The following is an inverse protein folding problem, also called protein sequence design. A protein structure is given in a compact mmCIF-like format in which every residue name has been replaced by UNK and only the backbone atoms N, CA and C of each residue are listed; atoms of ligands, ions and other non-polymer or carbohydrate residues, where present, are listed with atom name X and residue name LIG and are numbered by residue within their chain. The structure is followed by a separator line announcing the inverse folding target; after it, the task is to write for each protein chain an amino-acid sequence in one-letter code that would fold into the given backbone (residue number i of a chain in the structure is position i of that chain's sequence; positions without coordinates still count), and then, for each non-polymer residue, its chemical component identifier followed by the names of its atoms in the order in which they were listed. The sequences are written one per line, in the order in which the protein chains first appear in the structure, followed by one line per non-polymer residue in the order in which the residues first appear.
data_IF_132203223870
#
_entry.id   IF_132203223870
#
_cell.length_a   1.000
_cell.length_b   1.000
_cell.length_c   1.000
_cell.angle_alpha   90.00
_cell.angle_beta   90.00
_cell.angle_gamma   90.00
#
_symmetry.space_group_name_H-M   'P 1'
#
loop_
_entity.id
_entity.type
_entity.pdbx_description
1 polymer ?
#
# COMPACT_ATOMS: atom_id res chain seq x y z
N UNK A 1 -17.65 -15.58 -46.05
CA UNK A 1 -16.58 -15.44 -45.22
C UNK A 1 -17.24 -14.23 -44.20
N UNK A 2 -17.76 -14.85 -42.73
CA UNK A 2 -18.12 -13.96 -42.18
C UNK A 2 -16.35 -12.81 -41.70
N UNK A 3 -17.27 -11.60 -41.88
CA UNK A 3 -16.59 -10.78 -41.10
C UNK A 3 -15.84 -10.94 -39.76
N UNK A 4 -14.44 -11.01 -39.48
CA UNK A 4 -13.85 -11.03 -37.97
C UNK A 4 -13.98 -10.16 -37.43
N UNK A 5 -14.98 -9.67 -36.07
CA UNK A 5 -14.98 -8.49 -35.64
C UNK A 5 -13.77 -8.33 -35.24
N UNK A 6 -13.60 -6.97 -34.84
CA UNK A 6 -12.64 -6.01 -34.58
C UNK A 6 -12.10 -6.10 -33.02
N UNK A 7 -12.44 -6.92 -32.36
CA UNK A 7 -12.94 -7.71 -30.95
C UNK A 7 -12.26 -9.22 -31.19
N UNK A 8 -12.09 -9.84 -32.00
CA UNK A 8 -11.84 -11.16 -32.33
C UNK A 8 -10.30 -10.85 -32.82
N UNK A 9 -9.88 -9.96 -33.76
CA UNK A 9 -8.69 -9.62 -34.22
C UNK A 9 -7.75 -9.16 -33.11
N UNK A 10 -8.21 -8.34 -32.04
CA UNK A 10 -7.51 -7.67 -31.14
C UNK A 10 -7.34 -9.19 -30.35
N UNK A 11 -8.43 -9.95 -29.79
CA UNK A 11 -8.59 -11.07 -28.74
C UNK A 11 -7.41 -11.68 -29.38
N UNK A 12 -7.06 -11.71 -30.69
CA UNK A 12 -5.96 -12.59 -31.44
C UNK A 12 -4.81 -12.39 -31.34
N UNK A 13 -4.26 -11.00 -31.57
CA UNK A 13 -3.36 -10.56 -31.21
C UNK A 13 -2.61 -10.12 -30.12
N UNK A 14 -3.89 -9.82 -29.20
CA UNK A 14 -3.44 -10.49 -27.51
C UNK A 14 -3.02 -11.86 -27.41
N UNK A 15 -3.21 -12.64 -27.78
CA UNK A 15 -2.94 -14.19 -27.99
C UNK A 15 -1.74 -14.75 -28.53
N UNK A 16 -1.39 -14.13 -29.56
CA UNK A 16 -0.25 -14.06 -30.00
C UNK A 16 0.69 -13.29 -29.76
N UNK A 17 0.93 -11.95 -28.85
CA UNK A 17 1.69 -11.14 -28.10
C UNK A 17 2.37 -9.98 -29.09
N UNK A 18 1.54 -10.22 -30.23
CA UNK A 18 1.64 -8.81 -31.47
C UNK A 18 0.78 -7.68 -31.00
N UNK A 19 0.29 -7.57 -29.98
CA UNK A 19 -0.70 -6.15 -29.25
C UNK A 19 0.60 -5.18 -28.43
N UNK A 20 0.18 -4.08 -28.84
CA UNK A 20 0.89 -3.28 -28.38
C UNK A 20 0.40 -2.20 -27.10
N UNK A 21 1.07 -2.54 -25.88
CA UNK A 21 0.76 -2.63 -24.45
C UNK A 21 1.34 -0.56 -24.10
N UNK A 22 0.48 0.06 -24.03
CA UNK A 22 0.77 1.30 -23.32
C UNK A 22 0.62 1.31 -21.63
N UNK A 23 1.29 1.26 -20.65
CA UNK A 23 1.14 1.49 -19.24
C UNK A 23 0.94 2.57 -18.45
N UNK A 24 0.03 3.46 -18.67
CA UNK A 24 0.17 4.73 -17.85
C UNK A 24 0.27 4.72 -16.48
N UNK A 25 1.07 5.57 -15.82
CA UNK A 25 1.59 5.47 -14.88
C UNK A 25 2.48 4.22 -14.09
N UNK A 26 3.97 4.92 -13.42
CA UNK A 26 5.03 3.31 -13.87
C UNK A 26 5.34 3.72 -12.42
N UNK A 27 4.41 3.66 -11.26
CA UNK A 27 4.63 3.37 -9.85
C UNK A 27 4.61 2.17 -9.52
N UNK A 28 4.41 1.52 -8.19
CA UNK A 28 4.52 0.26 -7.40
C UNK A 28 3.15 -0.31 -8.37
N UNK A 29 2.45 0.11 -9.39
CA UNK A 29 1.48 -0.59 -9.63
C UNK A 29 1.76 -1.12 -11.17
N UNK A 30 1.70 -0.20 -12.06
CA UNK A 30 1.97 0.00 -13.22
C UNK A 30 2.85 -0.32 -13.94
N UNK A 31 4.55 0.02 -13.63
CA UNK A 31 6.03 -0.62 -13.78
C UNK A 31 5.59 -2.21 -13.61
N UNK A 32 5.41 -2.66 -12.36
CA UNK A 32 5.47 -4.35 -12.09
C UNK A 32 4.71 -4.81 -13.60
N UNK A 33 3.38 -4.06 -13.48
CA UNK A 33 2.66 -4.79 -15.05
C UNK A 33 3.57 -4.15 -15.92
N UNK A 34 4.18 -3.77 -16.26
CA UNK A 34 4.76 -3.11 -17.54
C UNK A 34 5.99 -4.44 -17.62
N UNK A 35 6.64 -4.30 -16.95
CA UNK A 35 7.77 -5.66 -16.54
C UNK A 35 7.00 -6.71 -16.98
N UNK A 36 6.03 -7.18 -15.96
CA UNK A 36 5.49 -8.48 -16.29
C UNK A 36 4.84 -8.66 -17.79
N UNK A 37 4.36 -8.05 -18.76
CA UNK A 37 3.95 -8.49 -19.64
C UNK A 37 5.00 -7.84 -20.80
N UNK A 38 6.04 -7.46 -20.65
CA UNK A 38 7.14 -7.21 -21.30
C UNK A 38 7.53 -8.67 -21.27
N UNK A 39 8.16 -9.14 -20.40
CA UNK A 39 8.54 -10.49 -19.92
C UNK A 39 7.69 -11.44 -20.84
N UNK A 40 6.51 -11.16 -20.56
CA UNK A 40 5.76 -11.99 -21.55
C UNK A 40 5.82 -12.25 -22.59
N UNK A 41 6.60 -11.06 -23.36
CA UNK A 41 6.89 -11.10 -24.72
C UNK A 41 6.18 -10.13 -25.89
N UNK A 42 5.65 -9.23 -24.79
CA UNK A 42 4.34 -8.15 -25.41
C UNK A 42 5.59 -6.87 -25.68
N UNK A 43 5.54 -6.08 -26.69
CA UNK A 43 5.77 -4.59 -27.11
C UNK A 43 5.60 -3.78 -26.00
N UNK A 44 5.49 -3.07 -25.22
CA UNK A 44 5.55 -2.47 -23.63
C UNK A 44 6.03 -1.33 -24.32
N UNK A 45 4.81 0.03 -24.26
CA UNK A 45 5.62 1.32 -23.93
C UNK A 45 5.36 1.68 -22.54
N UNK A 46 5.61 2.19 -21.70
CA UNK A 46 5.54 3.06 -20.04
C UNK A 46 5.26 4.38 -20.46
N UNK A 47 4.10 4.89 -19.87
CA UNK A 47 3.98 6.62 -19.64
C UNK A 47 4.13 7.36 -18.35
N UNK A 48 5.18 7.93 -17.90
CA UNK A 48 5.17 8.73 -16.44
C UNK A 48 5.66 9.82 -16.91
N UNK A 49 4.59 10.92 -15.72
CA UNK A 49 5.06 12.71 -15.90
C UNK A 49 6.74 12.59 -14.85
N UNK A 50 7.07 11.68 -14.54
CA UNK A 50 7.99 11.79 -13.91
C UNK A 50 9.67 11.44 -14.55
N UNK A 51 9.90 12.56 -15.06
CA UNK A 51 11.20 12.31 -16.35
C UNK A 51 12.50 11.55 -15.85
N UNK A 52 12.63 11.62 -14.30
CA UNK A 52 13.53 10.99 -13.85
C UNK A 52 13.58 9.74 -13.30
N UNK A 53 12.12 8.91 -13.36
CA UNK A 53 11.75 7.60 -13.66
C UNK A 53 11.61 7.30 -14.77
N UNK A 54 11.61 8.37 -15.88
CA UNK A 54 11.24 7.28 -17.15
C UNK A 54 12.91 7.21 -17.57
N UNK A 55 13.61 8.26 -17.13
CA UNK A 55 15.41 8.00 -17.68
C UNK A 55 15.98 6.56 -16.54
N UNK A 56 15.42 6.48 -15.64
CA UNK A 56 16.14 5.22 -14.69
C UNK A 56 15.73 3.95 -15.93
N UNK A 57 14.01 3.91 -15.65
CA UNK A 57 13.27 2.82 -16.32
C UNK A 57 14.25 2.43 -18.17
N UNK A 58 14.26 3.48 -18.74
CA UNK A 58 15.60 3.45 -20.14
C UNK A 58 16.91 3.03 -20.02
N UNK A 59 17.11 3.56 -18.70
CA UNK A 59 19.06 2.95 -18.19
C UNK A 59 18.44 1.53 -17.67
N UNK A 60 17.62 0.47 -17.52
CA UNK A 60 17.31 -0.55 -17.08
C UNK A 60 17.78 -0.48 -15.91
N UNK A 61 17.43 0.19 -14.68
CA UNK A 61 17.46 0.89 -13.59
C UNK A 61 15.86 1.08 -13.16
N UNK A 62 15.74 -0.08 -11.83
CA UNK A 62 14.88 -0.26 -11.23
C UNK A 62 14.57 0.97 -10.17
N UNK A 63 13.75 1.71 -10.73
CA UNK A 63 13.27 2.93 -9.52
C UNK A 63 12.96 2.86 -8.43
N UNK A 64 11.73 2.07 -7.94
CA UNK A 64 11.35 1.71 -6.71
C UNK A 64 12.22 0.82 -5.70
N UNK A 65 11.47 0.64 -4.47
CA UNK A 65 12.07 0.09 -3.11
C UNK A 65 12.78 -1.19 -3.87
N UNK A 66 14.21 -1.07 -4.00
CA UNK A 66 15.08 -2.00 -3.92
C UNK A 66 14.43 -4.23 -3.56
N UNK A 67 13.41 -3.91 -2.37
CA UNK A 67 13.25 -5.01 -1.80
C UNK A 67 12.38 -5.82 -2.65
N UNK A 68 11.90 -5.85 -3.82
CA UNK A 68 11.32 -6.76 -4.79
C UNK A 68 12.31 -7.48 -5.56
N UNK A 69 11.83 -8.89 -5.06
CA UNK A 69 13.47 -10.09 -5.63
C UNK A 69 13.56 -10.21 -6.73
N UNK A 70 12.47 -10.20 -7.44
CA UNK A 70 12.45 -10.76 -9.25
C UNK A 70 12.64 -9.25 -10.04
N UNK A 71 11.38 -8.70 -9.83
CA UNK A 71 11.59 -7.14 -10.69
C UNK A 71 12.49 -6.61 -11.35
N UNK A 72 13.51 -6.11 -10.40
CA UNK A 72 14.68 -5.88 -10.92
C UNK A 72 15.57 -6.26 -12.46
N UNK A 73 15.84 -7.24 -12.27
CA UNK A 73 16.62 -8.21 -13.12
C UNK A 73 15.41 -8.36 -14.05
N UNK A 74 14.43 -8.59 -14.27
CA UNK A 74 13.70 -8.55 -15.03
C UNK A 74 13.50 -7.35 -15.76
N UNK A 75 13.27 -6.24 -14.73
CA UNK A 75 13.30 -5.17 -16.32
C UNK A 75 14.55 -4.74 -16.79
N UNK A 76 15.57 -5.55 -16.00
CA UNK A 76 16.90 -4.86 -16.76
C UNK A 76 17.28 -5.79 -18.42
N UNK A 77 16.52 -6.98 -17.95
CA UNK A 77 16.29 -7.78 -19.35
C UNK A 77 15.13 -7.93 -20.72
N UNK A 78 14.06 -6.71 -20.08
CA UNK A 78 13.17 -6.72 -20.92
C UNK A 78 13.27 -4.82 -21.22
N UNK A 79 14.21 -4.59 -20.65
CA UNK A 79 14.88 -3.20 -21.11
C UNK A 79 16.16 -2.95 -22.51
N UNK A 80 16.48 -4.17 -22.01
CA UNK A 80 17.52 -4.70 -23.02
C UNK A 80 17.50 -5.24 -23.94
N UNK A 81 16.70 -5.79 -24.23
CA UNK A 81 15.75 -6.53 -25.25
C UNK A 81 15.30 -5.68 -26.21
N UNK A 82 14.90 -4.28 -25.38
CA UNK A 82 13.80 -3.27 -26.65
C UNK A 82 12.46 -3.94 -26.16
N UNK A 83 11.91 -4.49 -25.07
CA UNK A 83 10.54 -4.79 -25.11
C UNK A 83 10.21 -3.74 -24.18
N UNK A 84 10.76 -3.36 -23.54
CA UNK A 84 9.80 -2.23 -22.10
C UNK A 84 10.82 -0.96 -22.93
N UNK A 85 10.29 0.16 -22.90
CA UNK A 85 10.77 1.39 -23.23
C UNK A 85 9.36 2.45 -21.97
N UNK A 86 10.36 3.44 -21.80
CA UNK A 86 9.38 4.49 -21.22
C UNK A 86 9.53 5.62 -21.42
N UNK A 87 8.58 6.77 -21.36
CA UNK A 87 8.23 8.54 -22.31
C UNK A 87 7.75 8.86 -21.21
N UNK A 88 7.49 9.99 -21.13
CA UNK A 88 6.42 11.42 -20.70
C UNK A 88 5.07 12.14 -22.06
N UNK A 89 5.92 11.14 -23.25
CA UNK A 89 4.57 11.90 -24.18
C UNK A 89 3.74 11.08 -24.40
N UNK A 90 2.50 11.40 -24.46
CA UNK A 90 1.24 10.87 -24.66
C UNK A 90 0.74 10.50 -25.81
N UNK A 91 1.97 10.93 -26.95
CA UNK A 91 1.78 10.71 -28.44
C UNK A 91 2.27 9.33 -28.32
N UNK A 92 2.62 8.51 -27.62
CA UNK A 92 3.23 7.29 -27.85
C UNK A 92 1.96 6.03 -27.53
N UNK A 93 0.59 6.65 -27.11
CA UNK A 93 -0.42 6.09 -27.32
C UNK A 93 -1.13 5.54 -28.73
N UNK A 94 -0.80 6.63 -29.55
CA UNK A 94 -1.24 6.46 -31.21
C UNK A 94 -1.51 4.76 -31.67
N UNK A 95 -0.27 4.23 -31.58
CA UNK A 95 -0.09 2.65 -32.26
C UNK A 95 -0.62 1.93 -30.62
N UNK A 96 -1.54 2.12 -29.90
CA UNK A 96 -1.79 1.09 -28.96
C UNK A 96 -2.74 0.59 -29.23
N UNK A 97 -3.01 -0.61 -28.86
CA UNK A 97 -4.01 -1.95 -29.02
C UNK A 97 -4.85 -2.15 -27.56
N UNK A 98 -3.72 -1.45 -26.06
CA UNK A 98 -4.27 -1.86 -25.12
C UNK A 98 -3.37 -0.52 -24.36
N UNK A 99 -4.18 0.03 -23.28
CA UNK A 99 -3.71 1.04 -22.35
C UNK A 99 -4.04 0.29 -21.08
N UNK A 100 -3.48 0.58 -20.24
CA UNK A 100 -3.08 0.11 -18.73
C UNK A 100 -3.00 1.20 -18.14
N UNK A 101 -4.08 1.87 -16.99
CA UNK A 101 -3.99 3.12 -16.40
C UNK A 101 -3.95 2.75 -14.80
N UNK A 102 -2.96 2.92 -13.81
CA UNK A 102 -2.16 3.23 -13.32
C UNK A 102 -1.56 4.00 -12.14
N UNK A 103 -2.63 5.39 -12.59
CA UNK A 103 -2.33 6.29 -11.74
C UNK A 103 -2.93 6.43 -10.13
N UNK A 104 -2.34 7.49 -9.77
CA UNK A 104 -2.54 7.85 -8.01
C UNK A 104 -4.41 8.15 -7.66
N UNK A 105 -4.89 7.73 -7.44
CA UNK A 105 -6.44 8.37 -7.08
C UNK A 105 -6.12 8.10 -5.20
N UNK A 106 -6.16 9.17 -4.79
CA UNK A 106 -6.04 9.72 -3.57
C UNK A 106 -7.28 10.34 -3.29
N UNK A 107 -7.54 9.93 -1.73
CA UNK A 107 -9.10 11.06 -0.92
C UNK A 107 -7.96 12.76 -0.42
N UNK A 108 -8.90 13.49 -0.27
CA UNK A 108 -8.56 15.04 -0.44
C UNK A 108 -8.38 14.94 1.29
N UNK A 109 -8.52 16.15 1.91
CA UNK A 109 -8.10 16.40 3.04
C UNK A 109 -9.34 16.31 3.71
N UNK A 110 -10.73 16.09 3.10
CA UNK A 110 -12.17 15.89 3.91
C UNK A 110 -12.91 14.47 2.92
N UNK A 111 -11.89 13.76 2.53
CA UNK A 111 -11.73 12.62 2.52
C UNK A 111 -12.80 11.87 1.48
N UNK A 112 -12.95 13.24 0.32
CA UNK A 112 -13.48 13.07 -1.14
C UNK A 112 -12.46 12.38 -1.75
N UNK A 113 -12.86 11.09 -2.69
CA UNK A 113 -12.09 10.97 -3.97
C UNK A 113 -11.50 11.88 -4.98
N UNK A 114 -10.04 11.69 -5.56
CA UNK A 114 -9.70 12.99 -6.02
C UNK A 114 -9.11 11.67 -7.19
N UNK A 115 -9.98 11.90 -8.19
CA UNK A 115 -9.49 11.26 -9.56
C UNK A 115 -8.88 12.58 -10.91
N UNK A 116 -8.26 13.51 -10.28
CA UNK A 116 -8.36 14.49 -11.23
C UNK A 116 -6.92 13.64 -12.39
N UNK A 117 -5.81 12.84 -11.26
CA UNK A 117 -4.68 12.34 -12.11
C UNK A 117 -5.41 11.38 -12.96
N UNK A 118 -6.72 10.80 -13.04
CA UNK A 118 -7.15 9.62 -13.99
C UNK A 118 -8.02 10.11 -15.05
N UNK A 119 -8.54 11.13 -14.76
CA UNK A 119 -9.23 12.25 -15.95
C UNK A 119 -8.20 12.89 -16.73
N UNK A 120 -7.37 13.13 -16.27
CA UNK A 120 -6.09 13.64 -17.11
C UNK A 120 -5.53 13.04 -17.79
N UNK A 121 -5.18 11.61 -17.17
CA UNK A 121 -4.56 10.36 -18.01
C UNK A 121 -5.73 9.90 -19.24
N UNK A 122 -6.51 9.80 -18.79
CA UNK A 122 -7.34 9.51 -20.10
C UNK A 122 -8.17 10.24 -20.94
N UNK A 123 -8.16 11.76 -20.63
CA UNK A 123 -8.47 12.79 -21.46
C UNK A 123 -7.32 12.69 -22.62
N UNK A 124 -5.97 12.66 -22.08
CA UNK A 124 -4.48 13.07 -22.82
C UNK A 124 -4.90 11.59 -23.84
N UNK A 125 -4.70 10.74 -23.35
CA UNK A 125 -4.76 9.43 -23.57
C UNK A 125 -5.53 8.98 -25.04
N UNK A 126 -7.11 9.36 -24.42
CA UNK A 126 -7.94 9.25 -25.86
C UNK A 126 -7.94 10.27 -27.11
N UNK A 127 -7.49 11.09 -26.81
CA UNK A 127 -6.87 12.29 -27.89
C UNK A 127 -6.25 11.39 -28.91
N UNK A 128 -5.38 10.57 -28.88
CA UNK A 128 -4.42 9.67 -29.50
C UNK A 128 -5.19 8.34 -29.92
N UNK A 129 -5.95 7.76 -29.43
CA UNK A 129 -6.67 6.50 -29.66
C UNK A 129 -7.21 6.20 -30.86
N UNK A 130 -7.08 5.07 -31.69
CA UNK A 130 -7.56 4.27 -32.74
C UNK A 130 -8.94 3.63 -32.07
N UNK A 131 -9.89 3.29 -32.91
CA UNK A 131 -10.80 2.64 -32.39
C UNK A 131 -10.93 1.18 -32.04
N UNK A 132 -11.29 0.55 -31.07
CA UNK A 132 -11.05 -1.21 -30.82
C UNK A 132 -10.06 -1.38 -30.07
N UNK A 133 -9.67 -0.25 -28.83
CA UNK A 133 -8.57 -0.69 -27.61
C UNK A 133 -9.13 -0.79 -26.83
N UNK A 134 -8.31 -1.70 -25.77
CA UNK A 134 -8.83 -2.17 -24.98
C UNK A 134 -8.50 -0.94 -23.63
N UNK A 135 -8.90 -0.14 -22.79
CA UNK A 135 -8.65 0.30 -21.45
C UNK A 135 -8.94 -0.42 -20.49
N UNK A 136 -7.61 -0.74 -19.95
CA UNK A 136 -7.74 -1.40 -18.26
C UNK A 136 -7.50 -0.50 -17.40
N UNK A 137 -8.63 -0.29 -16.70
CA UNK A 137 -8.13 0.64 -15.35
C UNK A 137 -7.95 -0.17 -13.94
N UNK A 138 -6.53 -0.35 -13.76
CA UNK A 138 -6.35 -0.59 -12.40
C UNK A 138 -5.99 -0.15 -11.22
N UNK A 139 -6.35 1.37 -11.36
CA UNK A 139 -5.88 2.38 -9.96
C UNK A 139 -7.25 2.25 -9.58
N UNK A 140 -7.26 2.58 -8.60
CA UNK A 140 -8.24 2.30 -6.77
C UNK A 140 -9.29 3.04 -7.38
N UNK A 141 -11.01 2.75 -7.36
CA UNK A 141 -11.92 3.44 -8.31
C UNK A 141 -12.77 3.58 -6.79
N UNK A 142 -13.64 4.67 -6.97
CA UNK A 142 -14.63 4.77 -5.77
C UNK A 142 -15.65 3.96 -6.80
N UNK A 143 -17.20 3.43 -5.67
CA UNK A 143 -18.18 2.69 -6.57
C UNK A 143 -18.77 3.96 -7.16
N UNK A 144 -19.38 3.13 -9.06
CA UNK A 144 -19.71 4.53 -9.85
C UNK A 144 -19.41 5.12 -10.70
N UNK A 145 -17.61 4.82 -10.58
CA UNK A 145 -16.47 5.67 -11.35
C UNK A 145 -16.70 5.49 -12.61
N UNK A 146 -16.45 3.98 -13.04
CA UNK A 146 -16.25 3.13 -14.13
C UNK A 146 -18.13 4.03 -14.98
N UNK A 147 -19.15 4.17 -14.25
CA UNK A 147 -19.86 4.48 -14.90
C UNK A 147 -19.56 6.29 -15.38
N UNK A 148 -19.30 6.95 -14.34
CA UNK A 148 -19.12 8.30 -14.26
C UNK A 148 -17.82 8.59 -16.14
N UNK A 149 -17.18 7.68 -16.02
CA UNK A 149 -16.22 7.85 -16.96
C UNK A 149 -16.63 7.14 -18.41
N UNK A 150 -17.65 6.25 -18.36
CA UNK A 150 -18.27 5.80 -19.56
C UNK A 150 -19.22 7.08 -19.82
N UNK A 151 -20.18 8.16 -19.34
CA UNK A 151 -20.65 8.77 -19.44
C UNK A 151 -19.62 9.92 -19.84
N UNK A 152 -18.64 10.15 -19.85
CA UNK A 152 -18.17 11.64 -19.88
C UNK A 152 -17.06 11.13 -21.26
N UNK A 153 -16.86 10.02 -21.58
CA UNK A 153 -16.32 9.78 -22.84
C UNK A 153 -17.20 9.19 -23.85
N UNK A 154 -18.65 9.49 -23.54
CA UNK A 154 -19.80 9.07 -24.59
C UNK A 154 -19.89 7.67 -24.60
N UNK A 155 -20.11 7.31 -26.09
CA UNK A 155 -19.95 5.70 -26.88
C UNK A 155 -19.06 6.00 -26.76
N UNK A 156 -17.63 5.39 -26.52
CA UNK A 156 -16.41 5.19 -27.29
C UNK A 156 -16.47 4.12 -27.78
N UNK A 157 -15.69 4.57 -28.83
CA UNK A 157 -14.67 3.34 -29.80
C UNK A 157 -13.51 2.98 -29.47
N UNK A 158 -13.77 2.51 -27.72
CA UNK A 158 -12.85 1.57 -27.29
C UNK A 158 -13.42 0.66 -26.23
N UNK A 159 -12.54 -0.09 -25.67
CA UNK A 159 -13.68 -1.32 -24.84
C UNK A 159 -13.18 -0.70 -23.47
N UNK A 160 -13.59 -0.97 -22.37
CA UNK A 160 -13.36 -0.08 -20.49
C UNK A 160 -13.69 -1.35 -19.59
N UNK A 161 -12.69 -1.75 -19.26
CA UNK A 161 -12.52 -2.83 -17.88
C UNK A 161 -11.73 -2.19 -16.97
N UNK A 162 -12.57 -2.33 -15.40
CA UNK A 162 -12.13 -2.37 -14.38
C UNK A 162 -11.19 -3.41 -13.84
N UNK A 163 -9.49 -3.58 -13.78
CA UNK A 163 -9.05 -4.81 -13.34
C UNK A 163 -7.95 -4.65 -12.27
N UNK A 164 -8.78 -4.64 -11.21
CA UNK A 164 -8.31 -3.61 -10.08
C UNK A 164 -7.06 -4.54 -9.41
N UNK A 165 -5.59 -4.18 -8.83
CA UNK A 165 -4.24 -4.69 -8.90
C UNK A 165 -4.85 -5.70 -7.15
N UNK A 166 -4.32 -6.43 -6.97
CA UNK A 166 -4.10 -6.76 -5.48
C UNK A 166 -2.56 -7.44 -5.10
N UNK A 167 -1.74 -6.69 -5.21
CA UNK A 167 -0.78 -6.62 -4.72
C UNK A 167 -0.01 -6.16 -3.36
N UNK A 168 0.61 -6.52 -3.26
CA UNK A 168 1.73 -6.55 -1.20
C UNK A 168 3.07 -6.11 -1.86
N UNK A 169 3.84 -4.73 -1.23
CA UNK A 169 5.17 -4.98 -1.30
C UNK A 169 6.00 -5.68 -0.95
N UNK A 170 7.09 -6.17 -1.96
CA UNK A 170 8.15 -6.70 -1.14
C UNK A 170 7.54 -8.26 -1.77
N UNK A 171 6.12 -8.42 -2.94
CA UNK A 171 5.60 -9.83 -3.17
C UNK A 171 5.26 -9.52 -4.65
N UNK A 172 5.37 -7.96 -5.23
CA UNK A 172 4.57 -7.91 -6.44
C UNK A 172 4.59 -8.75 -7.75
N UNK A 173 5.78 -9.32 -7.47
CA UNK A 173 5.86 -10.13 -9.04
C UNK A 173 5.42 -11.65 -8.86
N UNK A 174 4.84 -12.18 -7.63
CA UNK A 174 4.68 -13.36 -6.93
C UNK A 174 2.61 -13.01 -7.04
N UNK A 175 2.42 -11.81 -6.30
CA UNK A 175 1.12 -11.49 -6.86
C UNK A 175 0.23 -11.50 -7.89
N UNK A 176 1.20 -11.01 -8.89
CA UNK A 176 0.30 -10.49 -9.85
C UNK A 176 0.29 -11.66 -10.89
N UNK A 177 1.33 -12.66 -10.68
CA UNK A 177 1.26 -14.08 -11.23
C UNK A 177 0.28 -14.87 -10.43
N UNK A 178 -0.32 -15.12 -9.01
CA UNK A 178 -0.59 -16.13 -8.32
C UNK A 178 -2.16 -15.89 -7.68
N UNK A 179 -2.22 -14.49 -7.40
CA UNK A 179 -3.36 -14.25 -6.77
C UNK A 179 -4.82 -13.79 -7.82
N UNK A 180 -5.74 -14.52 -7.68
CA UNK A 180 -7.02 -14.46 -8.99
C UNK A 180 -7.40 -12.64 -8.78
N UNK A 181 -7.81 -12.49 -9.72
CA UNK A 181 -7.70 -10.91 -10.24
C UNK A 181 -9.48 -10.85 -10.41
N UNK A 182 -9.74 -9.69 -9.65
CA UNK A 182 -11.22 -9.76 -10.69
C UNK A 182 -11.61 -8.74 -11.95
N UNK A 183 -12.12 -8.22 -12.80
CA UNK A 183 -12.68 -7.79 -14.10
C UNK A 183 -13.95 -7.72 -14.00
N UNK A 184 -13.96 -6.30 -13.89
CA UNK A 184 -14.81 -5.47 -13.81
C UNK A 184 -15.76 -5.17 -15.97
N UNK A 185 -16.89 -5.61 -16.63
CA UNK A 185 -16.63 -5.40 -17.96
C UNK A 185 -17.69 -5.82 -18.38
N UNK A 186 -18.28 -4.99 -19.41
CA UNK A 186 -19.37 -5.25 -20.23
C UNK A 186 -18.28 -7.27 -21.00
N UNK A 187 -19.51 -7.68 -21.55
CA UNK A 187 -18.73 -8.72 -22.60
C UNK A 187 -17.39 -8.59 -23.47
N UNK A 188 -17.22 -7.91 -24.16
CA UNK A 188 -16.74 -7.75 -25.58
C UNK A 188 -15.13 -7.30 -24.29
N UNK A 189 -15.34 -6.19 -23.33
CA UNK A 189 -14.00 -5.72 -22.76
C UNK A 189 -13.64 -7.08 -21.98
N UNK A 190 -14.66 -7.73 -21.45
CA UNK A 190 -14.28 -8.85 -20.50
C UNK A 190 -13.55 -10.16 -21.00
N UNK A 191 -13.57 -9.94 -22.32
CA UNK A 191 -13.16 -11.07 -23.17
C UNK A 191 -11.43 -10.69 -23.67
N UNK A 192 -11.62 -9.45 -23.48
CA UNK A 192 -10.24 -8.84 -24.34
C UNK A 192 -9.61 -8.83 -23.11
N UNK A 193 -10.05 -8.57 -21.52
CA UNK A 193 -9.28 -8.14 -20.33
C UNK A 193 -8.63 -9.86 -19.88
N UNK A 194 -10.17 -10.46 -20.22
CA UNK A 194 -9.28 -11.41 -19.93
C UNK A 194 -8.38 -12.91 -20.28
N UNK A 195 -8.38 -12.14 -22.01
CA UNK A 195 -7.08 -13.02 -22.84
C UNK A 195 -5.90 -12.22 -22.49
N UNK A 196 -5.80 -10.66 -22.01
CA UNK A 196 -4.57 -9.63 -21.75
C UNK A 196 -4.08 -10.29 -20.38
N UNK A 197 -4.65 -10.69 -19.09
CA UNK A 197 -4.11 -11.34 -18.06
C UNK A 197 -3.84 -12.01 -17.84
N UNK A 198 -4.44 -13.13 -18.41
CA UNK A 198 -4.26 -14.57 -18.50
C UNK A 198 -2.56 -15.03 -19.21
N UNK A 199 -2.26 -13.63 -19.76
CA UNK A 199 -0.70 -14.03 -20.44
C UNK A 199 0.08 -13.87 -19.18
N UNK A 200 -0.23 -12.99 -17.75
CA UNK A 200 0.56 -13.21 -16.81
C UNK A 200 0.32 -13.93 -15.22
N UNK A 201 -1.35 -13.74 -15.39
CA UNK A 201 -1.84 -14.20 -14.00
C UNK A 201 -2.40 -15.92 -14.13
N UNK A 202 -1.62 -17.03 -13.48
CA UNK A 202 -1.33 -18.21 -13.68
C UNK A 202 -2.98 -18.33 -12.57
N UNK A 203 -3.49 -17.64 -11.88
CA UNK A 203 -4.59 -17.85 -11.14
C UNK A 203 -5.77 -17.67 -11.67
N UNK A 204 -7.35 -17.59 -11.21
CA UNK A 204 -8.23 -17.57 -11.59
C UNK A 204 -8.64 -15.97 -11.58
N UNK A 205 -9.31 -15.81 -13.20
CA UNK A 205 -9.71 -14.48 -13.33
C UNK A 205 -11.54 -14.66 -13.06
N UNK A 206 -11.93 -13.41 -12.68
CA UNK A 206 -13.17 -13.46 -12.11
C UNK A 206 -13.99 -12.30 -12.83
N UNK A 207 -14.77 -12.50 -14.16
CA UNK A 207 -15.74 -11.56 -14.37
C UNK A 207 -16.70 -11.30 -13.70
N UNK A 208 -17.32 -10.04 -13.83
CA UNK A 208 -18.46 -9.23 -13.31
C UNK A 208 -18.72 -8.12 -13.80
N UNK A 209 -19.44 -7.24 -13.41
CA UNK A 209 -20.15 -5.82 -13.58
C UNK A 209 -19.04 -5.12 -12.98
N UNK A 210 -18.64 -3.70 -13.60
CA UNK A 210 -17.53 -3.09 -13.12
C UNK A 210 -18.30 -2.89 -11.78
N UNK A 211 -19.39 -2.24 -11.42
CA UNK A 211 -19.80 -1.90 -9.76
C UNK A 211 -19.36 -2.89 -9.17
N UNK A 212 -20.04 -3.89 -9.07
CA UNK A 212 -19.35 -4.81 -8.28
C UNK A 212 -18.27 -5.26 -7.92
N UNK A 213 -17.05 -4.91 -9.39
CA UNK A 213 -15.73 -4.98 -9.12
C UNK A 213 -15.03 -3.92 -8.08
N UNK A 214 -15.13 -2.47 -8.73
CA UNK A 214 -15.14 -1.22 -7.65
C UNK A 214 -15.50 -1.24 -6.34
N UNK A 215 -16.58 -1.75 -5.72
CA UNK A 215 -17.27 -2.61 -4.43
C UNK A 215 -16.11 -3.58 -4.20
N UNK A 216 -15.92 -4.78 -4.61
CA UNK A 216 -14.97 -5.35 -4.07
C UNK A 216 -13.65 -5.35 -3.86
N UNK A 217 -13.06 -3.87 -4.58
CA UNK A 217 -11.49 -3.60 -4.21
C UNK A 217 -11.55 -2.69 -3.16
N UNK A 218 -12.40 -1.69 -2.95
CA UNK A 218 -12.29 -1.13 -1.93
C UNK A 218 -12.48 -2.01 -1.11
N UNK A 219 -13.94 -2.56 -0.14
CA UNK A 219 -14.03 -3.67 0.75
C UNK A 219 -13.07 -4.60 0.96
N UNK A 220 -11.98 -5.05 -0.02
CA UNK A 220 -11.10 -6.00 0.76
C UNK A 220 -9.55 -5.08 1.78
N UNK A 221 -9.80 -3.78 1.17
CA UNK A 221 -9.33 -2.93 1.90
C UNK A 221 -10.06 -2.70 3.55
N UNK A 222 -10.95 -1.85 3.21
CA UNK A 222 -11.59 -1.58 4.17
C UNK A 222 -12.16 -2.87 5.36
N UNK A 223 -12.10 -4.02 4.97
CA UNK A 223 -12.51 -5.13 5.43
C UNK A 223 -10.89 -5.50 6.74
N UNK A 224 -9.76 -5.30 5.95
CA UNK A 224 -8.47 -5.38 6.87
C UNK A 224 -8.24 -4.45 7.68
N UNK A 225 -9.25 -2.96 7.08
CA UNK A 225 -8.90 -1.89 8.12
C UNK A 225 -9.95 -1.95 9.59
N UNK A 226 -11.29 -2.81 9.33
CA UNK A 226 -11.95 -3.22 10.43
C UNK A 226 -10.84 -4.39 11.08
N UNK A 227 -10.66 -5.44 10.74
CA UNK A 227 -9.77 -6.45 11.19
C UNK A 227 -8.62 -5.52 12.27
N UNK A 228 -8.32 -4.81 11.64
CA UNK A 228 -6.96 -4.33 12.64
C UNK A 228 -7.58 -2.88 13.56
N UNK A 229 -8.53 -2.25 13.50
CA UNK A 229 -9.18 -1.90 14.52
C UNK A 229 -9.55 -2.38 15.22
N UNK A 230 -10.43 -4.12 15.42
CA UNK A 230 -10.59 -4.59 16.26
C UNK A 230 -9.83 -5.57 17.49
N UNK A 231 -8.87 -5.34 16.24
CA UNK A 231 -7.23 -5.91 16.67
C UNK A 231 -6.71 -4.50 17.98
N UNK A 232 -6.88 -3.67 17.40
CA UNK A 232 -6.66 -2.23 18.27
C UNK A 232 -7.29 -1.98 19.57
N UNK A 233 -8.59 -2.30 19.27
CA UNK A 233 -9.31 -2.20 20.45
C UNK A 233 -8.90 -3.24 21.48
N UNK A 234 -9.28 -4.55 21.00
CA UNK A 234 -8.91 -5.68 21.91
C UNK A 234 -7.99 -5.09 22.74
N UNK A 235 -6.66 -4.62 22.02
CA UNK A 235 -5.44 -3.88 22.90
C UNK A 235 -5.89 -3.19 24.17
N UNK A 236 -6.55 -1.77 24.05
CA UNK A 236 -6.92 -0.99 24.41
C UNK A 236 -8.09 -1.66 25.80
N UNK A 237 -9.05 -3.31 25.76
CA UNK A 237 -9.94 -3.38 26.46
C UNK A 237 -8.70 -4.40 27.34
N UNK A 238 -8.21 -4.92 26.86
CA UNK A 238 -7.10 -5.49 27.80
C UNK A 238 -6.50 -4.87 28.53
N UNK A 239 -5.86 -3.56 28.31
CA UNK A 239 -5.05 -2.87 29.06
C UNK A 239 -6.07 -2.41 30.53
N UNK A 240 -7.21 -1.55 29.68
CA UNK A 240 -8.49 -1.15 31.09
C UNK A 240 -8.33 -2.85 32.00
N UNK A 241 -8.73 -4.09 31.10
CA UNK A 241 -8.96 -4.59 32.34
C UNK A 241 -7.85 -5.34 33.18
N UNK A 242 -6.69 -5.01 33.06
CA UNK A 242 -5.36 -5.88 33.25
C UNK A 242 -5.07 -7.46 32.52
N UNK A 243 -5.50 -7.87 31.32
CA UNK A 243 -5.01 -8.63 30.55
C UNK A 243 -3.92 -8.46 29.36
N UNK A 244 -3.62 -9.37 29.31
CA UNK A 244 -2.32 -9.91 28.22
C UNK A 244 -2.96 -9.61 26.79
N UNK A 245 -3.34 -8.59 25.59
CA UNK A 245 -3.96 -9.04 24.69
C UNK A 245 -2.70 -9.89 23.59
N UNK A 246 -1.90 -10.14 23.87
CA UNK A 246 -0.81 -11.14 23.20
C UNK A 246 -1.22 -12.21 22.96
N UNK A 247 -1.48 -12.69 24.54
CA UNK A 247 -2.10 -14.01 24.94
C UNK A 247 -3.76 -14.12 24.74
N UNK A 248 -4.36 -13.27 24.68
CA UNK A 248 -5.74 -13.27 24.46
C UNK A 248 -5.88 -13.74 22.65
N UNK A 249 -5.19 -12.88 21.87
CA UNK A 249 -5.38 -12.93 20.79
C UNK A 249 -4.57 -14.69 20.47
N UNK A 250 -3.56 -15.16 20.79
CA UNK A 250 -3.44 -16.32 20.73
C UNK A 250 -4.03 -17.20 21.14
N UNK A 251 -4.96 -17.34 22.20
CA UNK A 251 -6.16 -17.99 22.72
C UNK A 251 -6.92 -18.34 21.32
N UNK A 252 -7.80 -16.88 21.04
CA UNK A 252 -8.55 -16.61 20.05
C UNK A 252 -8.31 -17.75 18.65
N UNK A 253 -7.06 -17.42 18.56
CA UNK A 253 -6.46 -17.65 16.99
C UNK A 253 -6.53 -19.12 17.12
N UNK A 254 -6.48 -20.12 18.04
CA UNK A 254 -6.95 -21.39 18.28
C UNK A 254 -8.09 -21.92 17.36
N UNK A 255 -8.75 -21.10 17.45
CA UNK A 255 -10.24 -21.60 17.25
C UNK A 255 -9.92 -21.19 15.61
N UNK A 256 -10.06 -22.66 15.06
CA UNK A 256 -9.87 -22.70 13.43
C UNK A 256 -10.23 -21.77 12.68
N UNK A 257 -11.75 -21.20 12.87
CA UNK A 257 -12.26 -20.06 12.42
C UNK A 257 -12.34 -18.71 12.78
N UNK A 258 -11.37 -18.43 13.67
CA UNK A 258 -10.90 -16.74 14.34
C UNK A 258 -9.99 -16.78 13.90
N UNK A 259 -9.53 -15.45 13.22
CA UNK A 259 -8.16 -14.98 13.42
C UNK A 259 -8.03 -13.61 13.28
N UNK A 260 -7.30 -13.18 14.47
CA UNK A 260 -7.62 -11.45 15.73
C UNK A 260 -6.28 -11.06 14.52
N UNK A 261 -5.91 -10.02 14.32
CA UNK A 261 -4.53 -9.64 13.70
C UNK A 261 -3.30 -9.15 14.83
N UNK A 262 -2.46 -8.59 14.66
CA UNK A 262 -1.31 -7.98 15.62
C UNK A 262 -2.54 -6.63 15.77
N UNK A 263 -2.24 -6.27 17.20
CA UNK A 263 -2.50 -4.94 17.02
C UNK A 263 -1.19 -4.26 17.10
N UNK A 264 -1.85 -2.64 16.55
CA UNK A 264 -0.05 -1.87 16.81
C UNK A 264 -0.26 -0.34 16.62
N UNK A 265 0.68 0.69 16.58
CA UNK A 265 0.49 2.07 16.81
C UNK A 265 -0.64 2.58 15.68
N UNK A 266 -1.35 1.74 14.94
CA UNK A 266 -2.25 2.69 13.72
C UNK A 266 -2.00 2.20 13.08
N UNK A 267 -2.47 2.18 11.53
CA UNK A 267 -2.77 1.63 10.36
C UNK A 267 -1.87 2.87 9.31
N UNK A 268 -1.14 2.79 8.48
CA UNK A 268 -0.40 3.31 7.50
C UNK A 268 -0.67 2.76 6.24
N UNK A 269 0.21 3.37 5.13
CA UNK A 269 0.44 2.99 3.79
C UNK A 269 -0.35 3.54 3.00
N UNK A 270 -0.51 3.86 1.37
CA UNK A 270 -1.50 4.34 0.42
C UNK A 270 -2.60 3.70 0.36
N UNK A 271 -3.04 2.55 0.87
CA UNK A 271 -3.93 1.70 0.33
C UNK A 271 -5.35 1.86 1.71
N UNK A 272 -4.65 0.97 2.70
CA UNK A 272 -5.76 0.91 4.25
C UNK A 272 -6.58 2.19 4.82
N UNK A 273 -5.81 2.96 4.96
CA UNK A 273 -6.07 4.70 5.46
C UNK A 273 -7.03 5.06 4.84
N UNK A 274 -7.42 4.79 3.09
CA UNK A 274 -7.97 5.77 1.78
C UNK A 274 -9.15 4.93 1.67
N UNK A 275 -8.70 3.46 1.24
CA UNK A 275 -9.73 3.24 0.84
C UNK A 275 -11.09 2.62 1.62
N UNK A 276 -11.18 2.79 2.81
CA UNK A 276 -12.94 2.87 3.43
C UNK A 276 -13.47 3.88 2.87
N UNK A 277 -12.74 5.02 2.54
CA UNK A 277 -13.02 6.69 2.46
C UNK A 277 -14.20 6.16 0.54
N UNK A 278 -13.04 5.62 -0.06
CA UNK A 278 -13.80 5.75 -1.28
C UNK A 278 -14.82 4.72 -1.45
N UNK A 279 -14.57 3.82 -0.50
CA UNK A 279 -16.24 2.79 -0.22
C UNK A 279 -17.43 3.48 -0.02
N UNK A 280 -16.89 4.20 0.89
CA UNK A 280 -18.28 5.03 1.53
C UNK A 280 -18.88 6.62 0.60
N UNK A 281 -17.73 6.61 -0.23
CA UNK A 281 -18.02 7.58 -1.14
C UNK A 281 -19.26 7.82 -2.04
N UNK A 282 -20.40 9.15 -1.79
CA UNK A 282 -21.50 8.39 -2.45
C UNK A 282 -22.92 7.93 -1.88
N UNK A 283 -22.76 7.56 -0.59
CA UNK A 283 -23.39 6.61 0.30
C UNK A 283 -24.75 7.51 0.66
N UNK A 284 -25.95 7.27 0.20
CA UNK A 284 -26.76 6.98 0.91
C UNK A 284 -27.29 6.93 2.72
N UNK A 285 -26.39 6.01 2.68
CA UNK A 285 -26.47 5.60 3.99
C UNK A 285 -25.19 6.19 5.16
N UNK A 286 -25.51 5.89 6.23
CA UNK A 286 -24.40 5.63 7.39
C UNK A 286 -23.53 4.50 7.04
N UNK A 287 -22.31 4.42 7.41
CA UNK A 287 -21.40 3.64 7.44
C UNK A 287 -20.51 3.68 8.38
N UNK A 288 -21.55 3.72 9.84
CA UNK A 288 -20.98 3.34 10.96
C UNK A 288 -19.55 2.74 11.50
N UNK A 289 -19.70 1.27 11.03
CA UNK A 289 -19.05 0.17 11.44
C UNK A 289 -17.19 0.54 10.50
N UNK A 290 -17.81 0.99 9.19
CA UNK A 290 -16.22 1.94 8.50
C UNK A 290 -15.61 3.03 9.25
N UNK A 291 -16.58 3.83 9.92
CA UNK A 291 -16.48 5.48 10.49
C UNK A 291 -15.73 5.01 11.96
N UNK A 292 -16.26 3.95 12.52
CA UNK A 292 -15.76 3.69 13.69
C UNK A 292 -14.44 2.93 13.73
N UNK A 293 -14.20 1.67 12.48
CA UNK A 293 -13.00 1.43 12.70
C UNK A 293 -11.95 2.47 12.37
N UNK A 294 -12.43 3.31 11.06
CA UNK A 294 -10.80 4.40 10.91
C UNK A 294 -10.92 5.34 11.96
N UNK A 295 -11.63 5.78 13.02
CA UNK A 295 -11.43 6.12 13.98
C UNK A 295 -10.82 5.85 15.15
N UNK A 296 -11.06 4.51 15.46
CA UNK A 296 -10.28 3.37 16.39
C UNK A 296 -8.81 3.43 15.62
N UNK A 297 -8.40 3.41 14.54
CA UNK A 297 -6.75 3.21 14.00
C UNK A 297 -6.42 4.30 13.93
N UNK A 298 -6.98 5.62 13.61
CA UNK A 298 -6.44 7.15 13.63
C UNK A 298 -6.29 7.36 14.99
N UNK A 299 -6.84 6.89 16.18
CA UNK A 299 -6.37 6.64 17.52
C UNK A 299 -5.38 6.07 18.26
N UNK A 300 -4.98 5.21 17.51
CA UNK A 300 -4.05 4.30 18.28
C UNK A 300 -2.12 5.34 18.22
N UNK A 301 -2.04 6.43 17.08
CA UNK A 301 -0.72 6.83 17.36
C UNK A 301 -0.97 7.59 18.90
N UNK A 302 -1.91 8.18 18.68
CA UNK A 302 -2.08 8.95 19.94
C UNK A 302 -2.20 8.48 21.46
N UNK A 303 -2.53 7.21 21.48
CA UNK A 303 -2.85 6.45 22.41
C UNK A 303 -0.96 5.85 22.88
N UNK A 304 -0.45 5.72 22.05
CA UNK A 304 1.42 5.21 22.29
C UNK A 304 1.87 6.17 22.79
N UNK A 305 1.63 7.65 22.23
CA UNK A 305 2.60 8.43 22.47
C UNK A 305 2.01 9.15 24.20
N UNK A 306 0.34 8.76 24.36
CA UNK A 306 0.01 8.95 25.90
C UNK A 306 1.00 8.08 26.90
N UNK A 307 1.02 6.69 26.45
CA UNK A 307 1.91 5.33 27.01
C UNK A 307 3.33 5.78 27.16
N UNK A 308 4.04 6.40 26.42
CA UNK A 308 5.20 7.41 26.27
C UNK A 308 5.27 7.89 26.99
N UNK A 309 4.58 9.06 27.37
CA UNK A 309 3.92 10.34 28.25
C UNK A 309 4.18 9.82 29.76
N UNK A 310 3.12 8.85 29.69
CA UNK A 310 3.46 7.85 31.31
C UNK A 310 4.34 7.31 31.68
N UNK A 311 5.14 6.48 30.69
CA UNK A 311 6.19 6.01 31.19
C UNK A 311 7.17 6.45 31.27
N UNK A 312 7.57 7.86 30.99
CA UNK A 312 8.14 8.92 30.85
C UNK A 312 8.02 9.64 32.46
N UNK A 313 7.08 9.41 33.04
CA UNK A 313 6.07 9.97 34.06
C UNK A 313 6.98 9.32 35.45
N UNK A 314 6.59 8.11 35.10
CA UNK A 314 6.39 6.97 36.16
C UNK A 314 8.34 6.55 36.37
N UNK A 315 9.08 7.18 35.06
CA UNK A 315 10.87 7.00 34.74
C UNK A 315 11.19 8.02 35.86
N UNK A 316 10.33 8.94 36.66
CA UNK A 316 10.83 10.43 36.87
C UNK A 316 11.82 10.92 36.10
N UNK A 317 11.25 10.88 34.28
CA UNK A 317 12.35 11.32 33.32
C UNK A 317 11.37 12.59 33.35
N UNK A 318 12.03 13.81 32.54
CA UNK A 318 11.58 14.86 32.24
C UNK A 318 10.42 14.25 31.14
N UNK A 319 8.97 15.48 30.91
CA UNK A 319 8.26 14.75 29.79
C UNK A 319 8.24 16.38 29.07
N UNK A 320 8.46 17.55 29.24
CA UNK A 320 8.87 18.41 28.28
C UNK A 320 10.60 18.51 27.96
N UNK A 321 11.17 18.68 26.90
CA UNK A 321 12.43 18.13 26.62
C UNK A 321 12.88 17.07 26.93
N UNK A 322 12.01 15.65 26.74
CA UNK A 322 12.52 15.03 27.08
C UNK A 322 13.08 14.30 25.39
N UNK A 323 14.26 13.55 25.29
CA UNK A 323 14.34 13.20 24.20
C UNK A 323 14.33 11.81 24.00
N UNK A 324 13.49 11.77 22.81
CA UNK A 324 12.36 10.13 22.56
C UNK A 324 12.96 9.96 21.48
N UNK A 325 13.83 8.80 20.81
CA UNK A 325 13.95 8.05 19.63
C UNK A 325 12.72 6.93 19.37
N UNK A 326 11.94 7.69 18.22
CA UNK A 326 11.05 6.51 17.86
C UNK A 326 12.08 5.55 16.56
N UNK A 327 11.40 4.10 17.04
CA UNK A 327 12.27 2.76 16.69
C UNK A 327 11.31 2.38 15.34
N UNK A 328 11.79 2.38 14.09
CA UNK A 328 10.89 2.26 12.68
C UNK A 328 9.69 3.68 12.27
N UNK A 329 10.24 4.01 11.68
CA UNK A 329 9.13 5.37 10.72
C UNK A 329 8.63 4.82 9.70
N UNK A 330 9.05 3.44 9.01
CA UNK A 330 8.13 3.18 8.04
C UNK A 330 6.77 2.24 8.73
N UNK A 331 6.02 2.41 7.78
CA UNK A 331 4.68 1.88 8.31
C UNK A 331 4.32 0.38 8.87
N UNK A 332 5.53 -0.57 7.72
CA UNK A 332 5.62 -1.61 7.72
C UNK A 332 6.41 -2.04 7.64
N UNK A 333 6.69 -3.27 8.47
CA UNK A 333 8.27 -4.16 8.93
C UNK A 333 8.88 -4.37 7.71
N UNK A 334 10.02 -4.51 7.53
CA UNK A 334 11.48 -4.36 6.71
C UNK A 334 10.90 -3.92 5.52
N UNK A 335 10.82 -2.85 5.35
CA UNK A 335 10.78 -1.47 3.97
C UNK A 335 10.63 0.11 4.55
N UNK A 336 10.89 0.37 3.53
CA UNK A 336 11.50 1.76 3.61
C UNK A 336 10.05 2.94 3.52
N UNK A 337 9.15 2.23 3.07
CA UNK A 337 7.72 3.23 3.05
C UNK A 337 7.07 3.89 4.10
N UNK A 338 7.00 5.15 3.97
CA UNK A 338 6.61 5.69 5.11
C UNK A 338 5.28 6.40 4.99
N UNK A 339 4.93 6.61 3.73
CA UNK A 339 3.28 6.85 3.48
C UNK A 339 2.65 6.41 4.41
N UNK A 340 1.64 7.68 4.87
CA UNK A 340 0.76 7.77 6.44
C UNK A 340 1.53 6.61 7.73
N UNK A 341 2.51 6.28 7.86
CA UNK A 341 2.99 5.84 8.56
C UNK A 341 2.57 6.56 10.18
N UNK A 342 2.43 5.43 10.89
CA UNK A 342 1.63 5.87 12.35
C UNK A 342 2.63 6.44 13.42
N UNK A 343 4.27 6.09 12.82
CA UNK A 343 5.09 6.61 13.81
C UNK A 343 5.49 7.98 13.56
N UNK A 344 5.15 8.61 12.26
CA UNK A 344 4.95 10.19 12.33
C UNK A 344 3.65 11.01 13.15
N UNK A 345 2.62 10.09 13.48
CA UNK A 345 1.55 10.87 13.77
C UNK A 345 1.88 10.50 15.47
N UNK A 346 2.63 9.53 15.98
CA UNK A 346 2.97 9.39 17.30
C UNK A 346 4.06 10.44 18.21
N UNK A 347 5.30 10.95 17.08
CA UNK A 347 6.30 12.19 16.85
C UNK A 347 5.49 13.11 16.57
N UNK A 348 5.05 13.65 15.57
CA UNK A 348 3.74 14.80 15.84
C UNK A 348 3.42 15.14 17.49
N UNK A 349 2.61 14.25 18.30
CA UNK A 349 1.58 14.34 19.41
C UNK A 349 3.05 14.68 20.16
N UNK A 350 4.32 13.98 20.75
CA UNK A 350 5.15 13.58 20.93
C UNK A 350 5.48 15.12 21.49
N UNK A 351 6.11 15.87 20.24
CA UNK A 351 6.54 17.09 20.13
C UNK A 351 5.57 18.15 20.23
N UNK A 352 3.92 18.15 20.15
CA UNK A 352 3.27 19.16 20.70
C UNK A 352 3.50 18.86 22.38
N UNK A 353 3.52 17.86 22.64
CA UNK A 353 3.77 17.18 24.40
C UNK A 353 4.80 18.19 24.93
N UNK A 354 5.74 18.55 24.15
CA UNK A 354 6.92 19.29 24.03
C UNK A 354 8.52 18.11 24.31
N UNK A 355 8.41 17.12 23.82
CA UNK A 355 9.56 16.19 23.43
C UNK A 355 10.51 16.44 22.20
N UNK A 356 11.19 16.26 22.67
CA UNK A 356 12.46 16.26 21.06
C UNK A 356 12.82 14.90 20.87
N UNK A 357 12.04 14.96 19.18
CA UNK A 357 11.87 13.90 18.78
C UNK A 357 13.05 13.63 17.71
N UNK A 358 14.00 12.18 17.67
CA UNK A 358 14.39 11.26 16.17
C UNK A 358 13.67 9.75 16.10
N UNK A 359 14.28 9.81 15.12
CA UNK A 359 13.87 8.35 14.39
C UNK A 359 15.30 7.82 14.23
N UNK A 360 14.86 6.28 14.26
CA UNK A 360 15.72 5.20 14.07
C UNK A 360 15.36 4.86 13.37
N UNK A 361 15.53 3.96 11.89
CA UNK A 361 14.98 2.84 10.67
C UNK A 361 16.19 2.02 9.87
N UNK A 362 15.93 1.17 10.15
CA UNK A 362 17.73 0.66 9.56
C UNK A 362 16.75 0.25 7.96
N UNK A 363 15.93 0.41 7.34
CA UNK A 363 15.36 0.22 5.94
C UNK A 363 15.47 2.11 5.46
N UNK A 364 15.39 2.51 6.66
CA UNK A 364 15.21 4.12 5.92
C UNK A 364 16.34 4.98 5.31
N UNK A 365 16.66 5.77 4.57
CA UNK A 365 17.94 6.65 4.16
C UNK A 365 17.89 7.48 5.61
N UNK A 366 19.03 8.24 5.53
CA UNK A 366 19.14 9.18 6.87
C UNK A 366 18.82 8.63 7.86
N UNK A 367 17.92 7.65 8.21
CA UNK A 367 17.50 7.39 9.42
C UNK A 367 18.55 5.87 10.25
N UNK A 368 19.11 5.46 9.34
CA UNK A 368 19.87 4.05 9.06
C UNK A 368 20.91 4.18 9.60
N UNK A 369 21.49 5.09 10.80
CA UNK A 369 22.49 4.72 11.46
C UNK A 369 22.69 3.77 12.46
N UNK A 370 24.33 3.96 13.03
CA UNK A 370 24.10 2.57 14.40
C UNK A 370 23.06 3.04 15.83
N UNK A 371 22.58 2.15 16.02
CA UNK A 371 21.64 1.90 16.86
C UNK A 371 22.21 2.42 18.55
N UNK A 372 22.59 2.28 18.48
CA UNK A 372 23.18 2.91 19.77
C UNK A 372 24.07 4.43 19.77
N UNK A 373 24.35 4.61 19.25
CA UNK A 373 24.26 6.23 18.57
C UNK A 373 22.75 6.96 18.29
N UNK A 374 22.19 6.02 18.14
CA UNK A 374 20.66 7.28 17.95
C UNK A 374 20.31 7.19 19.29
N UNK A 375 20.31 6.22 20.13
CA UNK A 375 19.68 6.03 21.77
C UNK A 375 21.21 6.28 22.87
N UNK A 376 22.23 7.31 22.46
CA UNK A 376 22.92 7.57 23.28
C UNK A 376 22.36 9.28 23.68
N UNK A 377 22.04 9.40 24.86
CA UNK A 377 21.66 10.25 25.79
C UNK A 377 19.78 10.00 25.82
N UNK A 378 19.09 9.06 25.02
CA UNK A 378 17.29 9.49 25.19
C UNK A 378 17.19 9.19 26.52
N UNK A 379 15.92 9.50 26.91
CA UNK A 379 14.84 9.43 27.98
C UNK A 379 14.40 8.10 27.96
N UNK A 380 13.54 7.70 26.16
CA UNK A 380 12.89 6.91 25.69
C UNK A 380 12.84 6.40 24.87
N UNK A 381 13.00 5.15 24.44
CA UNK A 381 12.80 4.42 23.33
C UNK A 381 11.18 3.74 22.82
N UNK A 382 10.52 4.47 21.78
CA UNK A 382 9.80 3.88 20.98
C UNK A 382 9.51 2.98 20.19
N UNK A 383 9.14 1.54 19.99
CA UNK A 383 9.19 0.94 18.78
C UNK A 383 7.87 0.98 17.92
N UNK A 384 7.59 1.44 17.03
CA UNK A 384 6.50 1.98 16.47
C UNK A 384 6.27 0.80 15.07
N UNK A 385 7.43 0.32 14.46
CA UNK A 385 7.49 -0.99 13.80
C UNK A 385 8.36 -1.82 14.35
N UNK A 386 7.70 -3.25 13.45
CA UNK A 386 8.32 -4.87 13.80
C UNK A 386 9.12 -4.83 13.00
N UNK A 387 10.47 -4.53 12.83
CA UNK A 387 11.78 -4.67 11.91
C UNK A 387 12.19 -5.90 12.84
N UNK A 388 12.56 -7.16 11.94
CA UNK A 388 13.64 -8.04 12.21
C UNK A 388 15.08 -7.86 13.24
N UNK A 389 15.58 -6.60 12.60
CA UNK A 389 16.96 -6.29 13.77
C UNK A 389 16.39 -6.16 14.60
N UNK A 390 14.76 -5.18 15.34
CA UNK A 390 14.77 -5.08 16.41
C UNK A 390 14.51 -6.32 17.38
N UNK A 391 14.30 -7.41 16.79
CA UNK A 391 14.21 -8.42 17.70
C UNK A 391 15.41 -9.01 18.24
N UNK A 392 16.54 -8.59 18.05
CA UNK A 392 17.56 -9.12 18.19
C UNK A 392 18.33 -7.57 19.28
N UNK A 393 18.17 -7.01 19.60
CA UNK A 393 18.31 -5.74 20.20
C UNK A 393 18.83 -6.21 21.48
N UNK A 394 20.18 -5.97 22.43
CA UNK A 394 20.94 -5.98 23.33
C UNK A 394 20.14 -4.69 24.25
N UNK A 395 19.06 -5.02 25.20
CA UNK A 395 18.63 -3.36 25.64
C UNK A 395 19.29 -3.71 27.30
N UNK A 396 19.95 -4.42 27.31
CA UNK A 396 20.85 -4.16 28.38
C UNK A 396 22.37 -3.29 27.70
N UNK A 397 22.62 -3.55 26.51
CA UNK A 397 23.72 -2.68 25.89
C UNK A 397 23.03 -1.16 25.94
N UNK A 398 22.29 -1.22 25.15
CA UNK A 398 21.26 -0.17 24.95
C UNK A 398 20.69 0.97 26.62
N UNK A 399 20.55 0.24 27.84
CA UNK A 399 20.42 0.58 28.56
C UNK A 399 21.81 1.26 28.97
N UNK A 400 22.85 1.29 28.70
CA UNK A 400 23.99 1.63 29.29
C UNK A 400 24.65 3.31 28.50
N UNK A 401 23.76 3.33 27.54
CA UNK A 401 24.47 4.70 26.73
C UNK A 401 22.92 5.53 26.94
N UNK A 402 21.64 4.90 27.16
CA UNK A 402 20.11 5.80 27.26
C UNK A 402 20.49 7.02 28.85
N UNK A 403 19.79 7.92 28.76
CA UNK A 403 19.84 8.79 30.13
C UNK A 403 18.73 8.17 31.30
N UNK A 404 17.72 7.29 30.89
CA UNK A 404 16.25 6.97 31.09
C UNK A 404 16.04 5.75 30.80
N UNK A 405 16.01 4.40 31.27
CA UNK A 405 15.56 3.47 31.04
C UNK A 405 14.50 3.32 30.42
N UNK A 406 13.85 3.70 29.48
CA UNK A 406 12.19 4.03 29.08
C UNK A 406 11.98 3.04 28.00
N UNK A 407 11.13 2.27 27.94
CA UNK A 407 10.87 1.74 26.69
C UNK A 407 9.21 1.29 26.64
N UNK A 408 8.64 2.14 24.96
CA UNK A 408 7.38 2.03 24.80
C UNK A 408 7.36 1.17 23.52
N UNK A 409 6.84 -0.29 23.32
CA UNK A 409 6.78 -1.58 22.50
C UNK A 409 5.81 -1.76 21.97
N UNK A 410 5.46 -0.75 21.10
CA UNK A 410 3.62 -1.07 20.34
C UNK A 410 3.89 -1.93 19.40
N UNK A 411 4.42 -2.95 19.65
CA UNK A 411 4.88 -3.66 18.34
C UNK A 411 4.90 -5.28 19.15
N UNK A 412 5.44 -5.17 20.71
CA UNK A 412 5.26 -6.82 21.29
C UNK A 412 6.79 -7.23 20.73
N UNK A 413 7.74 -6.66 20.39
CA UNK A 413 8.83 -6.87 19.88
C UNK A 413 10.52 -6.91 20.93
N UNK A 414 10.04 -6.79 21.78
CA UNK A 414 10.99 -6.74 23.14
C UNK A 414 10.39 -7.53 24.19
N UNK A 415 9.26 -8.42 24.11
CA UNK A 415 8.74 -8.98 25.21
C UNK A 415 9.72 -10.65 25.27
N UNK A 416 10.00 -10.97 26.37
CA UNK A 416 9.30 -9.99 27.81
C UNK A 416 10.61 -8.80 28.05
N UNK A 417 9.94 -8.15 28.87
CA UNK A 417 10.03 -6.80 29.01
C UNK A 417 11.84 -6.82 29.84
N UNK A 418 12.64 -5.86 29.07
CA UNK A 418 13.82 -5.57 30.02
C UNK A 418 13.69 -5.55 31.18
N UNK A 419 14.85 -6.39 32.21
CA UNK A 419 14.03 -6.08 33.29
C UNK A 419 14.28 -4.45 34.27
N UNK A 420 15.54 -3.94 33.91
CA UNK A 420 15.86 -2.79 34.21
C UNK A 420 14.94 -1.61 33.47
N UNK A 421 14.11 -1.60 32.62
CA UNK A 421 13.36 -0.66 32.13
C UNK A 421 12.10 -0.31 32.43
N UNK A 422 11.64 0.55 32.96
CA UNK A 422 10.04 0.93 32.63
C UNK A 422 9.64 0.78 31.21
N UNK A 423 9.09 -0.42 31.28
CA UNK A 423 8.73 -1.21 30.41
C UNK A 423 7.11 -0.86 29.68
N UNK A 424 6.29 -0.27 28.73
CA UNK A 424 5.25 -0.54 28.62
C UNK A 424 5.22 -0.90 26.76
N UNK A 425 4.03 -1.92 26.70
CA UNK A 425 3.84 -2.31 25.97
C UNK A 425 2.24 -2.09 25.46
N UNK A 426 2.02 -1.87 24.17
CA UNK A 426 0.74 -2.01 23.68
C UNK A 426 -0.32 -3.38 24.08
N UNK A 427 -0.90 -3.14 24.92
CA UNK A 427 -2.07 -4.29 24.80
C UNK A 427 -1.68 -5.24 26.02
N UNK A 428 -0.58 -4.66 26.86
CA UNK A 428 -0.01 -5.60 28.06
C UNK A 428 -1.23 -4.95 29.69
N UNK A 429 -2.00 -4.73 30.01
CA UNK A 429 -2.64 -4.85 31.08
C UNK A 429 -1.19 -4.27 32.64
N UNK A 430 -1.71 -3.67 33.24
CA UNK A 430 -0.72 -2.85 34.30
C UNK A 430 -1.17 -3.74 35.66
#
# INVERSE_FOLDING_TARGET
MQKVSETDELEQRIKTKEAKIVVIGLGYVGLPQAVMFANAGFQVMGIDICEARVAEINAGHWPLDPQEPELPAMMQEVAHLGKLRATSDFGACHDADIVIVAVPTPVDENRQPDFSALVDALTNTCSYLSSSVLIAIESTLAPGTMSDLAAMFGEPSFHLAYCPERVTPGALAHNLRQVPRVIGADSEAAILAMALYSQVCKASLYVTDPLSAEICKCAENAYRDVQLAFANELALVCEDLGADVWQVRQLINTCPWRYVLRPGPGVGGACIPKDPWLLMSGLSIEADLLTAARATNDWMPHHVADLTLEALREAKAPTSGAHVVVLGIAYKENTSDMRNSPALAVMERLIKAGCDVRFYDPFVDGYNGDLLTALAGADCAVICAAHDDFYGIDWQEVGQVMRHKVLVDARNVAWPAPREFVYRGLGHGK
#
